data_IF_855592062214
#
_entry.id   IF_855592062214
#
_cell.length_a   1.000
_cell.length_b   1.000
_cell.length_c   1.000
_cell.angle_alpha   90.00
_cell.angle_beta   90.00
_cell.angle_gamma   90.00
#
_symmetry.space_group_name_H-M   'P 1'
#
loop_
_entity.id
_entity.type
_entity.pdbx_description
1 polymer ?
#
# COMPACT_ATOMS: atom_id res chain seq x y z
N UNK A 1 40.93 -25.31 42.10
CA UNK A 1 41.24 -24.64 41.22
C UNK A 1 39.25 -24.50 40.49
N UNK A 2 38.59 -24.25 41.02
CA UNK A 2 37.86 -22.92 41.20
C UNK A 2 37.57 -22.42 39.72
N UNK A 3 36.37 -22.47 39.04
CA UNK A 3 35.23 -21.47 39.09
C UNK A 3 34.11 -21.95 38.53
N UNK A 4 32.97 -22.69 39.50
CA UNK A 4 31.87 -21.43 39.69
C UNK A 4 30.91 -20.74 38.17
N UNK A 5 29.58 -21.38 38.37
CA UNK A 5 28.70 -20.92 37.28
C UNK A 5 28.58 -19.19 38.00
N UNK A 6 27.77 -18.73 37.16
CA UNK A 6 26.93 -17.64 37.32
C UNK A 6 25.74 -16.85 36.35
N UNK A 7 24.37 -16.85 36.26
CA UNK A 7 23.76 -16.27 35.45
C UNK A 7 24.01 -14.39 35.57
N UNK A 8 23.11 -13.86 34.41
CA UNK A 8 23.09 -12.65 34.37
C UNK A 8 22.72 -11.93 32.90
N UNK A 9 21.46 -12.06 32.57
CA UNK A 9 20.51 -11.06 32.73
C UNK A 9 21.07 -9.79 32.40
N UNK A 10 20.50 -9.07 30.94
CA UNK A 10 19.57 -8.08 30.84
C UNK A 10 20.03 -7.11 29.20
N UNK A 11 19.42 -7.28 28.23
CA UNK A 11 19.09 -6.05 27.20
C UNK A 11 17.19 -6.16 27.27
N UNK A 12 16.54 -5.58 28.22
CA UNK A 12 15.69 -5.37 28.25
C UNK A 12 15.39 -3.94 27.41
N UNK A 13 16.01 -3.17 26.80
CA UNK A 13 15.46 -2.22 26.26
C UNK A 13 14.94 -1.88 24.66
N UNK A 14 15.04 -3.00 23.75
CA UNK A 14 14.69 -2.98 22.52
C UNK A 14 13.14 -3.27 22.62
N UNK A 15 12.73 -4.18 23.43
CA UNK A 15 11.00 -4.57 23.58
C UNK A 15 10.38 -3.32 24.04
N UNK A 16 10.76 -2.50 24.67
CA UNK A 16 10.02 -1.44 25.03
C UNK A 16 9.72 -0.29 24.33
N UNK A 17 10.24 0.12 22.76
CA UNK A 17 10.16 0.94 22.08
C UNK A 17 9.32 0.52 21.29
N UNK A 18 9.30 -0.70 21.37
CA UNK A 18 8.37 -1.91 19.99
C UNK A 18 6.50 -1.43 20.63
N UNK A 19 6.47 -1.58 22.02
CA UNK A 19 5.54 -1.24 22.54
C UNK A 19 4.85 -0.27 22.96
N UNK A 20 5.91 1.21 22.97
CA UNK A 20 5.31 2.58 22.97
C UNK A 20 4.67 2.54 21.34
N UNK A 21 5.26 2.04 20.34
CA UNK A 21 4.92 1.96 18.86
C UNK A 21 3.58 1.63 18.24
N UNK A 22 3.13 -0.04 18.72
CA UNK A 22 2.15 -0.66 18.80
C UNK A 22 0.85 0.34 19.43
N UNK A 23 0.52 1.05 20.69
CA UNK A 23 -0.16 1.63 21.32
C UNK A 23 -0.38 3.09 20.50
N UNK A 24 0.47 3.95 19.66
CA UNK A 24 -0.06 4.76 18.95
C UNK A 24 -0.20 4.32 17.73
N UNK A 25 -0.66 3.10 17.34
CA UNK A 25 -1.08 2.68 16.07
C UNK A 25 -2.32 2.73 16.37
N UNK A 26 -3.06 2.83 17.29
CA UNK A 26 -4.28 2.76 17.56
C UNK A 26 -5.24 4.74 17.37
N UNK A 27 -4.85 4.94 16.33
CA UNK A 27 -5.96 6.03 16.14
C UNK A 27 -7.47 5.86 16.21
N UNK A 28 -7.93 5.86 17.48
CA UNK A 28 -9.32 5.99 17.91
C UNK A 28 -10.23 7.21 17.27
N UNK A 29 -9.05 8.26 16.93
CA UNK A 29 -9.82 9.39 16.75
C UNK A 29 -10.25 10.14 15.34
N UNK A 30 -10.48 8.79 14.43
CA UNK A 30 -11.16 8.88 13.20
C UNK A 30 -12.38 7.25 13.70
N UNK A 31 -13.67 7.81 14.43
CA UNK A 31 -14.76 6.79 14.44
C UNK A 31 -15.35 6.88 13.04
N UNK A 32 -14.88 6.51 11.79
CA UNK A 32 -16.00 6.59 10.91
C UNK A 32 -17.25 5.86 11.25
N UNK A 33 -18.05 6.15 11.57
CA UNK A 33 -19.40 6.03 11.17
C UNK A 33 -19.80 5.22 10.14
N UNK A 34 -20.29 3.96 10.32
CA UNK A 34 -20.83 2.98 9.26
C UNK A 34 -22.01 3.83 8.47
N UNK A 35 -21.81 4.03 7.46
CA UNK A 35 -22.90 4.87 6.63
C UNK A 35 -24.35 4.17 6.12
N UNK A 36 -24.13 2.86 6.43
CA UNK A 36 -25.11 1.87 6.49
C UNK A 36 -24.86 1.18 4.45
N UNK A 37 -24.29 1.81 3.72
CA UNK A 37 -24.40 1.70 1.88
C UNK A 37 -23.46 0.38 1.94
N UNK A 38 -24.14 -0.31 1.40
CA UNK A 38 -23.56 -1.65 0.50
C UNK A 38 -22.32 -1.19 -0.17
N UNK A 39 -21.09 -1.57 -0.19
CA UNK A 39 -19.97 -1.59 -0.99
C UNK A 39 -19.90 -2.11 -2.26
N UNK A 40 -19.10 -1.27 -3.01
CA UNK A 40 -19.54 -1.32 -4.44
C UNK A 40 -18.23 -1.62 -5.22
N UNK A 41 -18.54 -2.67 -6.27
CA UNK A 41 -17.40 -2.62 -7.30
C UNK A 41 -17.66 -2.22 -8.71
N UNK A 42 -16.98 -2.61 -9.75
CA UNK A 42 -17.37 -2.93 -11.26
C UNK A 42 -18.02 -3.70 -11.65
N UNK A 43 -18.48 -3.13 -12.62
CA UNK A 43 -19.71 -4.41 -13.46
C UNK A 43 -18.93 -4.88 -14.08
N UNK A 44 -17.87 -4.73 -14.61
CA UNK A 44 -16.78 -5.55 -15.82
C UNK A 44 -15.31 -4.84 -15.58
N UNK A 45 -14.64 -5.51 -15.97
CA UNK A 45 -13.03 -4.78 -16.54
C UNK A 45 -12.99 -3.68 -17.57
N UNK A 46 -12.27 -3.24 -17.11
CA UNK A 46 -12.11 -1.73 -17.71
C UNK A 46 -10.57 -1.65 -18.15
N UNK A 47 -10.25 -1.35 -19.18
CA UNK A 47 -8.47 -0.61 -19.21
C UNK A 47 -8.23 -0.41 -20.04
N UNK A 48 -6.97 0.78 -19.81
CA UNK A 48 -6.44 1.81 -20.30
C UNK A 48 -5.19 1.71 -20.49
N UNK A 49 -4.32 2.09 -21.56
CA UNK A 49 -3.20 2.19 -22.50
C UNK A 49 -3.02 3.31 -22.63
N UNK A 50 -1.31 4.30 -21.77
CA UNK A 50 -1.06 5.02 -21.68
C UNK A 50 0.51 5.39 -21.77
N UNK A 51 0.89 6.62 -21.58
CA UNK A 51 2.30 7.17 -21.35
C UNK A 51 2.81 7.39 -19.67
N UNK A 52 3.55 6.87 -18.99
CA UNK A 52 3.38 7.03 -17.77
C UNK A 52 4.33 8.51 -17.75
N UNK A 53 3.79 9.05 -16.70
CA UNK A 53 4.53 10.61 -16.09
C UNK A 53 5.59 10.89 -16.06
N UNK A 54 6.19 9.74 -15.13
CA UNK A 54 7.65 9.88 -14.66
C UNK A 54 8.90 9.15 -15.91
N UNK A 55 8.67 7.85 -16.25
CA UNK A 55 9.54 7.15 -17.19
C UNK A 55 9.67 7.16 -18.47
N UNK A 56 7.94 7.86 -19.10
CA UNK A 56 7.84 7.82 -20.38
C UNK A 56 7.67 6.95 -20.99
N UNK A 57 7.33 6.07 -20.10
CA UNK A 57 7.52 4.55 -21.11
C UNK A 57 5.74 4.71 -20.90
N UNK A 58 5.57 2.82 -21.82
CA UNK A 58 3.84 2.64 -22.09
C UNK A 58 4.08 2.04 -20.99
N UNK A 59 2.75 2.71 -20.41
CA UNK A 59 2.03 1.52 -19.11
C UNK A 59 0.47 1.33 -19.41
N UNK A 60 -0.12 -0.02 -18.90
CA UNK A 60 -1.06 -0.18 -18.85
C UNK A 60 -1.69 -0.56 -17.77
N UNK A 61 -2.98 -0.11 -17.37
CA UNK A 61 -3.94 -0.45 -16.42
C UNK A 61 -5.13 -1.41 -16.73
N UNK A 62 -5.48 -2.07 -15.88
CA UNK A 62 -6.56 -2.81 -15.97
C UNK A 62 -7.37 -2.76 -14.71
N UNK A 63 -8.67 -2.37 -14.57
CA UNK A 63 -9.15 -2.18 -13.28
C UNK A 63 -10.68 -3.77 -13.07
N UNK A 64 -10.35 -4.32 -12.64
CA UNK A 64 -11.13 -5.49 -12.69
C UNK A 64 -12.55 -5.31 -10.66
N UNK A 65 -13.86 -6.23 -11.36
CA UNK A 65 -13.91 -6.32 -10.12
C UNK A 65 -13.48 -6.81 -8.74
N UNK A 66 -13.69 -6.71 -7.66
CA UNK A 66 -13.46 -6.98 -6.57
C UNK A 66 -14.19 -7.53 -5.56
N UNK A 67 -14.04 -8.81 -4.58
CA UNK A 67 -15.11 -8.95 -3.71
C UNK A 67 -15.12 -8.00 -2.41
N UNK A 68 -16.52 -8.21 -1.88
CA UNK A 68 -16.54 -7.89 -0.81
C UNK A 68 -15.57 -7.58 0.28
N UNK A 69 -15.10 -6.71 1.42
CA UNK A 69 -14.49 -6.66 2.18
C UNK A 69 -12.94 -6.82 1.47
N UNK A 70 -12.64 -6.89 0.43
CA UNK A 70 -10.84 -6.47 -0.65
C UNK A 70 -10.34 -5.31 -0.58
N UNK A 71 -11.62 -4.66 -0.29
CA UNK A 71 -10.88 -3.14 -0.95
C UNK A 71 -10.84 -2.71 -2.01
N UNK A 72 -9.17 -1.59 -2.50
CA UNK A 72 -8.42 -1.68 -3.38
C UNK A 72 -7.32 -1.94 -3.29
N UNK A 73 -6.83 -2.47 -4.21
CA UNK A 73 -5.24 -2.93 -4.44
C UNK A 73 -4.45 -3.23 -5.86
N UNK A 74 -3.52 -2.64 -5.31
CA UNK A 74 -3.03 -2.92 -6.75
C UNK A 74 -2.10 -4.48 -7.00
N UNK A 75 -2.32 -5.11 -8.38
CA UNK A 75 -2.02 -6.01 -8.75
C UNK A 75 -0.47 -6.01 -9.79
N UNK A 76 0.84 -6.44 -9.42
CA UNK A 76 1.85 -6.49 -10.61
C UNK A 76 2.75 -7.81 -10.20
N UNK A 77 2.45 -8.57 -11.45
CA UNK A 77 2.68 -10.00 -11.41
C UNK A 77 2.45 -11.21 -10.19
N UNK A 78 1.14 -10.83 -9.55
CA UNK A 78 0.97 -11.61 -8.87
C UNK A 78 1.21 -11.09 -7.17
N UNK A 79 2.06 -10.31 -7.24
CA UNK A 79 2.09 -9.25 -6.04
C UNK A 79 1.56 -8.20 -6.13
N UNK A 80 0.86 -7.94 -4.76
CA UNK A 80 -0.17 -7.24 -4.60
C UNK A 80 -0.23 -6.25 -2.98
N UNK A 81 -0.18 -4.88 -3.39
CA UNK A 81 0.11 -4.35 -2.58
C UNK A 81 -1.79 -3.18 -2.06
N UNK A 82 -2.07 -3.75 -1.14
CA UNK A 82 -3.21 -2.70 -0.26
C UNK A 82 -3.12 -1.38 -0.88
N UNK A 83 -4.06 -0.56 -1.35
CA UNK A 83 -4.42 1.03 -1.39
C UNK A 83 -4.47 1.36 -0.04
N UNK A 84 -3.59 1.56 0.98
CA UNK A 84 -3.72 1.60 2.26
C UNK A 84 -2.49 2.63 2.82
N UNK A 85 -3.11 3.46 3.67
CA UNK A 85 -2.00 4.37 4.25
C UNK A 85 -0.99 3.66 4.96
N UNK A 86 -1.13 2.69 5.21
CA UNK A 86 0.39 2.31 5.58
C UNK A 86 1.67 1.58 4.66
N UNK A 87 0.71 1.59 3.60
CA UNK A 87 2.07 1.40 2.47
C UNK A 87 2.20 2.31 1.59
N UNK A 88 1.46 3.57 1.76
CA UNK A 88 1.52 4.88 0.88
C UNK A 88 2.89 5.87 1.81
N UNK A 89 4.26 6.34 0.80
CA UNK A 89 4.94 6.68 1.13
C UNK A 89 5.00 8.52 0.43
N UNK A 90 5.30 9.07 0.92
CA UNK A 90 5.00 10.50 0.05
C UNK A 90 6.73 10.70 -1.18
N UNK A 91 6.34 11.12 -1.48
CA UNK A 91 7.80 10.78 -2.71
C UNK A 91 7.93 11.93 -3.50
N UNK A 92 8.96 13.00 -3.92
CA UNK A 92 8.47 13.84 -4.79
C UNK A 92 7.74 13.85 -6.04
N UNK A 93 7.04 15.06 -5.87
CA UNK A 93 5.77 14.99 -7.03
C UNK A 93 4.41 13.66 -7.53
N UNK A 94 4.69 13.27 -6.40
CA UNK A 94 3.46 11.71 -6.35
C UNK A 94 3.24 11.28 -4.98
N UNK A 95 2.24 10.17 -4.76
CA UNK A 95 2.33 9.10 -3.79
C UNK A 95 2.55 7.87 -4.66
N UNK A 96 3.54 7.64 -3.51
CA UNK A 96 4.12 5.57 -3.78
C UNK A 96 3.57 5.07 -3.19
N UNK A 97 2.76 3.59 -3.59
CA UNK A 97 3.03 2.38 -2.70
C UNK A 97 3.92 1.38 -2.78
N UNK A 98 4.53 1.03 -1.34
CA UNK A 98 5.59 0.34 -1.35
C UNK A 98 5.26 -0.76 -0.58
N UNK A 99 5.61 -2.01 -1.08
CA UNK A 99 5.36 -2.83 -0.01
C UNK A 99 6.53 -4.37 -0.32
N UNK A 100 7.11 -4.96 0.29
CA UNK A 100 7.88 -6.33 -0.21
C UNK A 100 9.22 -5.87 -1.51
N UNK A 101 9.03 -5.03 -1.65
CA UNK A 101 10.09 -3.89 -2.31
C UNK A 101 9.84 -3.64 -3.56
N UNK A 102 8.51 -3.97 -3.96
CA UNK A 102 7.59 -3.18 -5.00
C UNK A 102 7.29 -1.82 -4.71
N UNK A 103 7.61 -0.83 -5.97
CA UNK A 103 7.17 0.54 -5.72
C UNK A 103 6.19 0.81 -6.90
N UNK A 104 4.64 1.44 -6.65
CA UNK A 104 3.63 1.98 -7.37
C UNK A 104 3.84 3.31 -7.14
N UNK A 105 3.94 4.17 -8.22
CA UNK A 105 4.37 5.80 -8.14
C UNK A 105 2.65 6.19 -8.77
N UNK A 106 1.98 7.19 -8.70
CA UNK A 106 1.18 8.28 -9.05
C UNK A 106 0.24 7.47 -9.02
N UNK A 107 -0.35 7.12 -7.82
CA UNK A 107 -1.59 6.00 -7.48
C UNK A 107 -2.38 6.89 -7.36
N UNK A 108 -2.49 8.39 -6.57
CA UNK A 108 -3.32 9.04 -6.56
C UNK A 108 -4.52 9.76 -6.76
N UNK A 109 -4.15 9.81 -8.34
CA UNK A 109 -5.46 10.26 -9.42
C UNK A 109 -6.07 9.01 -9.73
N UNK A 110 -5.91 7.68 -9.90
CA UNK A 110 -6.17 6.80 -9.67
C UNK A 110 -7.65 6.26 -8.45
N UNK A 111 -6.62 6.94 -7.36
CA UNK A 111 -7.24 6.47 -6.24
C UNK A 111 -8.71 7.26 -5.77
N UNK A 112 -8.38 8.69 -6.41
CA UNK A 112 -9.14 9.79 -6.08
C UNK A 112 -10.62 9.55 -7.01
N UNK A 113 -10.32 8.77 -8.52
CA UNK A 113 -11.33 8.66 -9.21
C UNK A 113 -12.25 7.97 -8.64
N UNK A 114 -11.75 6.62 -8.32
CA UNK A 114 -12.39 5.30 -7.56
C UNK A 114 -13.30 5.99 -6.66
N UNK A 115 -12.56 6.82 -5.76
CA UNK A 115 -13.49 7.05 -4.57
C UNK A 115 -14.84 8.23 -5.17
N UNK A 116 -14.50 8.88 -5.34
CA UNK A 116 -14.98 9.65 -5.97
C UNK A 116 -16.88 9.06 -7.13
N UNK A 117 -16.20 8.12 -7.95
CA UNK A 117 -17.31 7.45 -7.94
C UNK A 117 -17.98 6.20 -7.26
N UNK A 118 -17.48 6.37 -6.13
CA UNK A 118 -17.38 5.10 -4.74
C UNK A 118 -17.63 3.88 -5.20
N UNK A 119 -16.17 3.48 -5.78
CA UNK A 119 -15.72 1.98 -6.06
C UNK A 119 -15.18 1.88 -4.55
N UNK A 120 -15.64 0.34 -4.10
CA UNK A 120 -15.05 0.20 -2.39
C UNK A 120 -14.10 -0.71 -3.19
N UNK A 121 -14.45 -1.83 -3.77
CA UNK A 121 -13.72 -3.36 -4.19
C UNK A 121 -13.30 -2.89 -5.56
N UNK A 122 -11.58 -3.19 -5.65
CA UNK A 122 -11.36 -2.89 -7.04
C UNK A 122 -9.90 -3.60 -7.26
N UNK A 123 -9.63 -4.87 -7.82
CA UNK A 123 -8.45 -4.80 -8.42
C UNK A 123 -7.48 -4.46 -9.20
N UNK A 124 -6.72 -3.56 -9.37
CA UNK A 124 -5.65 -2.79 -10.10
C UNK A 124 -4.32 -3.47 -10.95
N UNK A 125 -4.65 -4.25 -11.93
CA UNK A 125 -3.63 -4.55 -12.44
C UNK A 125 -2.74 -4.34 -13.62
N UNK A 126 -1.42 -3.91 -13.04
CA UNK A 126 -0.83 -2.83 -13.86
C UNK A 126 0.75 -3.77 -14.79
N UNK A 127 1.02 -3.35 -16.02
CA UNK A 127 1.78 -4.08 -16.66
C UNK A 127 3.13 -4.04 -16.43
N UNK A 128 3.67 -2.59 -15.94
CA UNK A 128 4.98 -1.88 -16.11
C UNK A 128 4.74 -0.71 -14.75
N UNK A 129 6.25 -0.75 -14.08
CA UNK A 129 5.91 -0.23 -12.99
C UNK A 129 6.80 1.42 -13.59
N UNK A 130 6.13 2.64 -12.86
CA UNK A 130 6.88 3.53 -13.25
C UNK A 130 8.44 4.25 -12.34
N UNK A 131 9.44 3.05 -12.46
CA UNK A 131 10.98 3.33 -12.02
C UNK A 131 11.38 3.81 -12.71
N UNK A 132 11.96 4.86 -12.60
CA UNK A 132 13.09 5.22 -13.70
C UNK A 132 14.19 4.60 -13.05
N UNK A 133 15.10 4.07 -13.94
CA UNK A 133 15.98 2.90 -13.74
C UNK A 133 17.05 3.46 -12.52
N UNK A 134 17.73 3.22 -11.76
CA UNK A 134 18.87 3.17 -10.63
C UNK A 134 19.29 4.80 -11.60
N UNK A 135 19.63 5.76 -10.52
CA UNK A 135 20.54 7.23 -9.61
C UNK A 135 21.07 6.19 -8.97
N UNK A 136 22.08 5.07 -9.56
CA UNK A 136 23.56 4.75 -9.08
C UNK A 136 24.55 6.07 -8.87
N UNK A 137 24.39 7.30 -7.89
CA UNK A 137 25.38 7.68 -7.51
C UNK A 137 25.42 7.62 -5.97
#
# INVERSE_FOLDING_TARGET
TTLLASWGRGTSLAANAMSILSSLRSSKLITWKPTGKLQQTLTRCVERKGISLHSGKVSKVKLCPGFAGQGRYFDFRSNQIPASVEFAQVSPLCTTLCKDGLRIRTVEHLLSALEAVGVDNCRIEIENLDDQGDEAE
#
